data_IF_465341853429
#
_entry.id   IF_465341853429
#
_cell.length_a   1.000
_cell.length_b   1.000
_cell.length_c   1.000
_cell.angle_alpha   90.00
_cell.angle_beta   90.00
_cell.angle_gamma   90.00
#
_symmetry.space_group_name_H-M   'P 1'
#
loop_
_entity.id
_entity.type
_entity.pdbx_description
1 polymer ?
#
# COMPACT_ATOMS: atom_id res chain seq x y z
N UNK A 1 -15.99 20.71 -17.76
CA UNK A 1 -15.34 20.12 -16.84
C UNK A 1 -14.83 20.59 -15.66
N UNK A 2 -15.52 20.48 -14.56
CA UNK A 2 -15.09 21.51 -13.27
C UNK A 2 -14.06 19.97 -12.97
N UNK A 3 -12.73 20.47 -12.78
CA UNK A 3 -10.91 20.19 -12.24
C UNK A 3 -11.61 19.71 -10.63
N UNK A 4 -12.05 18.67 -10.33
CA UNK A 4 -12.53 18.25 -8.92
C UNK A 4 -10.55 19.03 -8.13
N UNK A 5 -10.71 19.53 -6.82
CA UNK A 5 -9.72 19.68 -6.46
C UNK A 5 -9.74 17.65 -5.21
N UNK A 6 -8.28 17.58 -5.36
CA UNK A 6 -8.32 16.16 -4.38
C UNK A 6 -7.15 16.41 -4.03
N UNK A 7 -7.48 16.65 -2.71
CA UNK A 7 -6.97 16.58 -1.07
C UNK A 7 -6.89 15.11 -0.67
N UNK A 8 -5.64 14.89 -0.66
CA UNK A 8 -5.18 13.58 -0.25
C UNK A 8 -5.38 13.68 1.16
N UNK A 9 -5.91 12.83 1.94
CA UNK A 9 -6.25 12.54 3.39
C UNK A 9 -4.21 11.56 4.28
N UNK A 10 -3.80 11.24 3.33
CA UNK A 10 -2.82 10.32 3.64
C UNK A 10 -1.50 10.55 1.95
N UNK A 11 -0.24 10.80 2.44
CA UNK A 11 0.68 10.92 1.79
C UNK A 11 1.67 9.92 1.75
N UNK A 12 2.46 8.94 0.34
CA UNK A 12 3.30 8.51 0.72
C UNK A 12 4.92 9.34 0.19
N UNK A 13 5.45 9.19 0.57
CA UNK A 13 6.92 9.58 0.15
C UNK A 13 7.14 9.10 -1.16
N UNK A 14 7.29 10.06 -2.13
CA UNK A 14 7.95 9.64 -3.15
C UNK A 14 9.40 9.73 -3.66
N UNK A 15 10.03 8.74 -4.00
CA UNK A 15 11.64 8.81 -3.58
C UNK A 15 11.93 8.96 -5.08
N UNK A 16 11.01 8.00 -5.96
CA UNK A 16 11.74 9.12 -7.52
C UNK A 16 10.86 8.92 -8.85
N UNK A 17 10.74 9.69 -9.61
CA UNK A 17 9.58 9.30 -10.56
C UNK A 17 10.53 9.17 -11.91
N UNK A 18 10.13 8.58 -12.88
CA UNK A 18 10.58 8.61 -14.17
C UNK A 18 9.86 8.44 -15.51
N UNK A 19 9.91 9.12 -16.46
CA UNK A 19 8.81 9.50 -17.40
C UNK A 19 9.36 8.66 -18.50
N UNK A 20 8.49 7.36 -19.24
CA UNK A 20 9.29 7.42 -20.77
C UNK A 20 8.35 7.80 -21.32
N UNK A 21 8.58 8.87 -22.81
CA UNK A 21 7.46 9.28 -23.43
C UNK A 21 7.89 9.27 -25.05
N UNK A 22 6.96 8.37 -25.49
CA UNK A 22 6.85 7.59 -26.89
C UNK A 22 5.54 8.47 -27.97
N UNK A 23 6.28 9.96 -28.39
CA UNK A 23 5.17 10.57 -29.06
C UNK A 23 4.74 10.30 -30.44
N UNK A 24 5.85 9.73 -31.03
CA UNK A 24 4.71 8.70 -32.40
C UNK A 24 3.75 7.68 -31.43
N UNK A 25 4.32 7.16 -30.87
CA UNK A 25 2.76 6.13 -30.50
C UNK A 25 1.85 6.42 -29.95
N UNK A 26 2.42 7.99 -28.93
CA UNK A 26 1.02 8.65 -27.81
C UNK A 26 1.03 8.04 -26.90
N UNK A 27 2.32 7.23 -26.34
CA UNK A 27 2.50 7.00 -25.10
C UNK A 27 3.02 7.48 -24.17
N UNK A 28 2.86 7.59 -22.61
CA UNK A 28 3.45 8.13 -22.06
C UNK A 28 3.20 6.93 -20.72
N UNK A 29 4.52 6.84 -20.15
CA UNK A 29 4.56 5.91 -18.94
C UNK A 29 5.49 6.45 -18.05
N UNK A 30 5.08 6.54 -16.79
CA UNK A 30 5.82 6.97 -15.15
C UNK A 30 5.72 5.45 -14.57
N UNK A 31 7.27 5.62 -13.73
CA UNK A 31 7.56 4.68 -13.30
C UNK A 31 7.86 5.14 -11.97
N UNK A 32 7.23 4.99 -10.86
CA UNK A 32 7.46 5.65 -9.79
C UNK A 32 8.02 4.72 -8.33
N UNK A 33 8.66 4.94 -7.61
CA UNK A 33 9.34 4.09 -6.38
C UNK A 33 8.43 5.18 -5.10
N UNK A 34 8.08 4.61 -4.08
CA UNK A 34 7.79 5.22 -2.97
C UNK A 34 8.30 4.85 -1.81
N UNK A 35 8.65 5.31 -0.75
CA UNK A 35 9.24 4.74 0.66
C UNK A 35 7.77 4.04 1.81
N UNK A 36 8.17 2.78 2.56
CA UNK A 36 6.40 2.84 3.35
C UNK A 36 6.97 3.64 4.37
N UNK A 37 5.87 4.15 4.67
CA UNK A 37 5.76 4.79 6.36
C UNK A 37 6.00 3.75 7.26
N UNK A 38 6.92 4.50 8.33
CA UNK A 38 7.98 3.86 9.09
C UNK A 38 6.51 2.88 10.20
N UNK A 39 7.66 1.47 10.18
CA UNK A 39 6.87 0.09 10.86
C UNK A 39 6.41 -0.11 10.08
N UNK A 40 5.65 -0.78 8.71
CA UNK A 40 5.67 -0.77 7.59
C UNK A 40 6.42 -1.42 7.04
N UNK A 41 8.09 -1.29 6.77
CA UNK A 41 8.74 -1.88 5.69
C UNK A 41 9.38 -3.44 6.53
N UNK A 42 9.53 -4.31 5.76
CA UNK A 42 9.74 -5.69 5.84
C UNK A 42 11.27 -5.64 5.99
N UNK A 43 12.42 -5.21 5.45
CA UNK A 43 13.59 -4.74 5.01
C UNK A 43 13.88 -2.75 4.92
N UNK A 44 15.23 -3.29 4.86
CA UNK A 44 15.89 -1.67 4.78
C UNK A 44 15.55 -1.37 3.54
N UNK A 45 15.53 -1.81 2.77
CA UNK A 45 15.55 -1.17 1.01
C UNK A 45 14.45 -1.68 0.36
N UNK A 46 13.33 -2.08 0.96
CA UNK A 46 11.79 -2.40 1.05
C UNK A 46 11.00 -0.91 0.37
N UNK A 47 10.39 -0.83 -0.99
CA UNK A 47 9.87 0.00 -1.65
C UNK A 47 8.85 -0.45 -2.59
N UNK A 48 7.80 0.67 -2.71
CA UNK A 48 6.29 0.70 -3.33
C UNK A 48 7.08 1.12 -4.71
N UNK A 49 7.05 0.01 -5.83
CA UNK A 49 7.42 0.42 -7.04
C UNK A 49 6.21 0.12 -7.59
N UNK A 50 6.04 1.27 -8.97
CA UNK A 50 4.56 1.29 -9.87
C UNK A 50 4.63 1.95 -10.77
N UNK A 51 3.95 1.34 -11.82
CA UNK A 51 3.49 1.99 -13.08
C UNK A 51 2.60 2.29 -13.28
N UNK A 52 2.55 3.53 -14.07
CA UNK A 52 1.15 4.49 -14.91
C UNK A 52 1.57 4.44 -16.13
N UNK A 53 0.24 3.82 -17.14
CA UNK A 53 0.45 3.73 -18.65
C UNK A 53 -0.76 4.76 -19.45
N UNK A 54 -0.48 5.53 -19.97
CA UNK A 54 -1.10 6.30 -20.91
C UNK A 54 -1.10 6.04 -22.20
N UNK A 55 -2.05 6.13 -23.39
CA UNK A 55 -1.90 5.89 -24.95
C UNK A 55 -3.81 6.52 -25.23
N UNK A 56 -2.59 7.46 -26.04
CA UNK A 56 -3.82 8.11 -26.97
C UNK A 56 -4.38 7.50 -28.03
N UNK A 57 -5.31 7.47 -28.54
CA UNK A 57 -6.43 7.23 -29.25
C UNK A 57 -6.14 7.50 -30.53
N UNK A 58 -5.06 7.75 -31.27
CA UNK A 58 -4.93 9.12 -32.58
C UNK A 58 -5.67 8.03 -33.33
N UNK A 59 -6.68 7.36 -33.63
CA UNK A 59 -7.38 6.73 -35.09
C UNK A 59 -8.56 7.51 -34.37
N UNK A 60 -9.51 7.63 -33.27
CA UNK A 60 -10.23 8.75 -32.37
C UNK A 60 -10.22 9.66 -32.71
N UNK A 61 -9.29 10.19 -33.11
CA UNK A 61 -9.04 12.18 -33.26
C UNK A 61 -8.49 12.59 -32.33
N UNK A 62 -7.98 11.81 -30.77
CA UNK A 62 -7.18 12.32 -30.14
C UNK A 62 -5.76 12.52 -29.89
N UNK A 63 -5.42 14.10 -29.58
CA UNK A 63 -4.26 14.61 -29.64
C UNK A 63 -3.24 14.28 -28.56
N UNK A 64 -2.34 14.07 -28.73
CA UNK A 64 -1.32 13.76 -27.90
C UNK A 64 -0.89 14.93 -27.36
N UNK A 65 -0.72 14.91 -25.81
CA UNK A 65 -0.43 15.80 -25.00
C UNK A 65 0.23 15.51 -23.81
N UNK A 66 1.77 15.74 -24.09
CA UNK A 66 2.84 14.93 -23.02
C UNK A 66 2.52 15.51 -21.78
N UNK A 67 2.39 16.92 -21.30
CA UNK A 67 1.93 17.35 -20.32
C UNK A 67 0.44 16.43 -19.53
N UNK A 68 -0.29 16.44 -20.09
CA UNK A 68 -1.26 15.82 -19.40
C UNK A 68 -1.35 14.22 -19.39
N UNK A 69 -0.27 13.85 -20.23
CA UNK A 69 -0.24 12.52 -20.29
C UNK A 69 0.97 11.95 -19.27
N UNK A 70 1.59 13.02 -18.57
CA UNK A 70 2.39 12.88 -17.64
C UNK A 70 1.37 12.91 -16.15
N UNK A 71 0.44 13.72 -15.86
CA UNK A 71 -0.01 13.92 -15.04
C UNK A 71 -1.02 12.69 -14.90
N UNK A 72 -1.78 12.22 -15.91
CA UNK A 72 -2.67 10.97 -15.70
C UNK A 72 -1.36 9.97 -15.13
N UNK A 73 -0.70 9.14 -15.74
CA UNK A 73 0.34 8.64 -15.54
C UNK A 73 0.90 8.56 -14.15
N UNK A 74 1.00 9.75 -13.83
CA UNK A 74 1.63 10.03 -12.24
C UNK A 74 0.44 9.79 -11.52
N UNK A 75 -0.80 9.72 -11.60
CA UNK A 75 -1.78 9.58 -10.95
C UNK A 75 -2.66 8.11 -11.07
N UNK A 76 -1.79 7.38 -12.23
CA UNK A 76 -2.10 6.38 -11.82
C UNK A 76 -1.13 5.39 -11.29
N UNK A 77 0.09 5.55 -11.30
CA UNK A 77 1.62 5.13 -10.25
C UNK A 77 0.88 5.39 -8.82
N UNK A 78 0.44 6.05 -8.38
CA UNK A 78 -0.15 6.95 -6.79
C UNK A 78 -1.16 5.86 -6.80
N UNK A 79 -2.20 6.06 -7.36
CA UNK A 79 -3.42 4.95 -7.11
C UNK A 79 -3.08 3.84 -6.85
N UNK A 80 -2.10 3.37 -7.59
CA UNK A 80 -1.06 1.45 -7.13
C UNK A 80 -0.40 1.79 -6.06
N UNK A 81 -0.08 2.74 -6.11
CA UNK A 81 1.01 2.56 -4.71
C UNK A 81 0.73 2.99 -3.74
N UNK A 82 -0.87 3.47 -3.45
CA UNK A 82 -2.07 3.51 -2.32
C UNK A 82 -2.64 2.09 -1.90
N UNK A 83 -3.03 1.12 -3.38
CA UNK A 83 -3.34 -0.04 -2.96
C UNK A 83 -2.37 -0.93 -2.85
N UNK A 84 -1.48 -0.89 -3.19
CA UNK A 84 -0.12 -1.90 -2.65
C UNK A 84 0.00 -1.29 -0.75
N UNK A 85 0.33 -0.18 -0.40
CA UNK A 85 0.24 0.11 0.80
C UNK A 85 -0.62 -0.82 1.31
N UNK A 86 -2.26 -0.03 0.86
CA UNK A 86 -3.25 -0.66 1.91
C UNK A 86 -3.32 -2.22 1.68
N UNK A 87 -3.04 -3.17 0.96
CA UNK A 87 -2.65 -4.53 1.00
C UNK A 87 -1.53 -4.75 1.96
N UNK A 88 -0.35 -3.88 2.35
CA UNK A 88 0.44 -4.31 3.49
C UNK A 88 -0.14 -4.29 4.75
N UNK A 89 -0.58 -3.03 4.72
CA UNK A 89 -1.49 -2.51 6.00
C UNK A 89 -2.68 -4.02 6.51
N UNK A 90 -3.18 -4.52 5.45
CA UNK A 90 -4.84 -5.29 5.39
C UNK A 90 -3.30 -6.74 6.14
N UNK A 91 -2.48 -6.94 5.72
CA UNK A 91 -1.64 -8.56 5.72
C UNK A 91 -1.06 -7.81 7.10
N UNK A 92 -0.92 -6.64 7.49
CA UNK A 92 -0.24 -6.29 8.76
C UNK A 92 -1.38 -6.74 10.01
N UNK A 93 -2.35 -6.50 10.06
CA UNK A 93 -3.59 -6.21 10.73
C UNK A 93 -3.64 -7.99 10.92
N UNK A 94 -4.09 -8.77 9.29
CA UNK A 94 -4.71 -10.10 9.66
C UNK A 94 -3.26 -10.68 10.84
N UNK A 95 -2.20 -10.40 10.87
CA UNK A 95 -0.92 -10.84 11.60
C UNK A 95 -1.60 -10.81 12.93
N UNK A 96 -1.54 -9.50 13.42
CA UNK A 96 -1.70 -9.01 14.49
C UNK A 96 -2.87 -9.41 15.02
N UNK A 97 -4.51 -10.06 14.67
CA UNK A 97 -5.32 -10.63 15.30
C UNK A 97 -5.28 -11.96 15.36
N UNK A 98 -4.37 -12.46 14.51
CA UNK A 98 -3.61 -13.65 14.78
C UNK A 98 -3.03 -14.38 16.55
N UNK A 99 -2.15 -12.87 16.20
CA UNK A 99 -1.51 -13.03 17.58
C UNK A 99 -2.19 -12.61 18.38
N UNK A 100 -3.20 -11.64 18.78
CA UNK A 100 -4.17 -11.38 19.74
C UNK A 100 -4.58 -12.76 20.03
N UNK A 101 -5.60 -13.08 19.15
CA UNK A 101 -6.11 -15.03 19.32
C UNK A 101 -5.38 -15.97 19.68
N UNK A 102 -4.16 -15.71 20.02
CA UNK A 102 -3.21 -16.46 20.37
C UNK A 102 -2.62 -16.48 21.52
N UNK A 103 -2.52 -15.26 22.37
CA UNK A 103 -2.40 -14.10 23.14
C UNK A 103 -3.53 -14.50 24.18
N UNK A 104 -5.03 -14.09 24.06
CA UNK A 104 -5.85 -14.39 24.77
C UNK A 104 -5.93 -15.76 24.90
N UNK A 105 -6.17 -16.78 24.18
CA UNK A 105 -6.08 -18.20 24.53
C UNK A 105 -4.97 -18.85 25.39
N UNK A 106 -3.95 -18.17 25.21
CA UNK A 106 -2.69 -18.76 26.14
C UNK A 106 -3.20 -18.26 27.94
N UNK A 107 -3.31 -16.87 27.65
CA UNK A 107 -4.15 -16.26 28.84
C UNK A 107 -5.17 -17.21 29.68
N UNK A 108 -6.13 -17.56 29.42
CA UNK A 108 -7.28 -18.38 29.55
C UNK A 108 -6.48 -19.34 29.76
N UNK A 109 -6.03 -20.35 29.04
CA UNK A 109 -5.17 -21.50 29.77
C UNK A 109 -4.38 -21.83 30.56
N UNK A 110 -3.61 -20.27 31.39
CA UNK A 110 -2.60 -19.97 32.29
C UNK A 110 -3.28 -19.81 32.93
N UNK A 111 -4.35 -18.70 33.17
CA UNK A 111 -5.64 -18.74 33.89
C UNK A 111 -6.41 -20.05 34.48
N UNK A 112 -6.59 -20.64 34.21
CA UNK A 112 -7.09 -22.12 34.13
C UNK A 112 -6.47 -23.24 35.33
N UNK A 113 -4.92 -23.06 34.35
CA UNK A 113 -3.67 -23.57 34.82
C UNK A 113 -3.46 -22.92 36.62
N UNK A 114 -3.31 -21.66 36.63
CA UNK A 114 -2.96 -21.20 38.29
C UNK A 114 -4.17 -21.63 39.29
N UNK A 115 -6.13 -21.73 38.28
CA UNK A 115 -6.69 -22.34 39.57
C UNK A 115 -6.55 -23.46 40.06
N UNK A 116 -6.41 -24.39 38.72
CA UNK A 116 -5.88 -25.68 39.23
C UNK A 116 -4.69 -26.47 40.06
N UNK A 117 -4.17 -25.28 40.65
CA UNK A 117 -3.01 -25.21 41.09
C UNK A 117 -3.04 -24.78 42.59
N UNK A 118 -3.86 -23.99 42.71
CA UNK A 118 -4.32 -23.10 44.06
C UNK A 118 -5.30 -24.31 44.55
N UNK A 119 -6.17 -24.86 43.66
CA UNK A 119 -7.04 -26.18 44.62
C UNK A 119 -6.46 -27.40 45.23
N UNK A 120 -4.82 -27.93 44.28
CA UNK A 120 -3.93 -28.60 44.58
C UNK A 120 -3.05 -28.51 45.41
N UNK A 121 -2.58 -27.36 45.80
CA UNK A 121 -2.09 -26.89 47.00
C UNK A 121 -2.86 -26.38 47.97
N UNK A 122 -4.01 -26.52 47.88
CA UNK A 122 -5.17 -26.34 49.21
C UNK A 122 -5.89 -28.20 49.82
N UNK A 123 -5.25 -29.07 48.52
CA UNK A 123 -5.44 -30.54 48.76
C UNK A 123 -4.55 -31.03 49.77
N UNK A 124 -3.45 -30.46 50.39
CA UNK A 124 -2.87 -31.42 51.78
C UNK A 124 -3.18 -30.34 52.68
#
# INVERSE_FOLDING_TARGET
>A
MSNKNFTETFKLKNISIDYKINEEKGIVVAIEKFDFPSGFKKKYNDHIKTTGVAKVNKEAGEIFNAEIGKKIVRAKAEKEAFIQFKLRVLEMKCKLEGLLTITNNTIDKMTTNIQHQKEYIKSF
#
